data_IF_379644750068
#
_entry.id   IF_379644750068
#
_cell.length_a   1.000
_cell.length_b   1.000
_cell.length_c   1.000
_cell.angle_alpha   90.00
_cell.angle_beta   90.00
_cell.angle_gamma   90.00
#
_symmetry.space_group_name_H-M   'P 1'
#
loop_
_entity.id
_entity.type
_entity.pdbx_description
1 polymer ?
#
# COMPACT_ATOMS: atom_id res chain seq x y z
N UNK A 1 9.48 0.92 16.35
CA UNK A 1 9.61 1.33 14.95
C UNK A 1 8.10 0.20 14.44
N UNK A 2 7.26 1.00 13.76
CA UNK A 2 5.88 0.03 12.64
C UNK A 2 7.05 -0.95 11.99
N UNK A 3 6.62 -2.12 11.93
CA UNK A 3 7.75 -3.02 11.52
C UNK A 3 6.98 -3.25 10.02
N UNK A 4 8.38 -2.85 9.01
CA UNK A 4 7.87 -2.90 7.04
C UNK A 4 7.84 -1.55 6.69
N UNK A 5 7.94 -0.35 8.13
CA UNK A 5 7.83 1.28 7.09
C UNK A 5 9.14 1.56 7.75
N UNK A 6 9.78 2.32 6.76
CA UNK A 6 11.39 2.94 6.49
C UNK A 6 11.05 4.41 6.81
N UNK A 7 9.76 5.05 6.87
CA UNK A 7 9.95 6.52 7.23
C UNK A 7 8.88 6.31 8.56
N UNK A 8 8.57 5.96 9.39
CA UNK A 8 7.64 5.46 10.76
C UNK A 8 8.30 5.55 12.03
N UNK A 9 7.99 6.10 12.63
CA UNK A 9 8.37 5.81 14.30
C UNK A 9 9.83 6.43 14.60
N UNK A 10 10.22 7.16 13.74
CA UNK A 10 11.17 8.28 14.42
C UNK A 10 11.62 9.39 13.84
N UNK A 11 11.99 10.73 14.36
CA UNK A 11 12.52 11.66 14.00
C UNK A 11 13.97 12.15 13.46
N UNK A 12 14.24 12.73 12.36
CA UNK A 12 15.40 13.15 12.44
C UNK A 12 15.75 14.55 13.20
N UNK A 13 17.56 14.28 13.89
CA UNK A 13 17.45 15.85 14.95
C UNK A 13 17.50 16.85 13.63
N UNK A 14 17.72 18.25 13.63
CA UNK A 14 17.84 19.41 13.38
C UNK A 14 19.05 19.52 12.09
N UNK A 15 18.56 19.13 10.73
CA UNK A 15 19.64 19.65 9.77
C UNK A 15 20.51 17.73 9.63
N UNK A 16 19.66 16.72 10.39
CA UNK A 16 19.69 15.58 9.89
C UNK A 16 19.31 14.66 8.57
N UNK A 17 19.77 14.22 7.87
CA UNK A 17 19.15 12.78 6.97
C UNK A 17 19.33 11.62 7.31
N UNK A 18 17.86 10.74 7.07
CA UNK A 18 17.99 9.53 7.17
C UNK A 18 17.32 9.08 5.34
N UNK A 19 18.21 7.94 5.26
CA UNK A 19 17.60 7.07 4.08
C UNK A 19 17.03 5.98 4.17
N UNK A 20 16.02 5.53 3.69
CA UNK A 20 15.41 4.54 3.81
C UNK A 20 15.06 3.77 2.21
N UNK A 21 14.79 2.01 1.86
CA UNK A 21 14.39 1.42 0.81
C UNK A 21 13.55 0.50 1.69
N UNK A 22 12.39 0.65 1.50
CA UNK A 22 11.35 -0.66 1.10
C UNK A 22 10.81 -1.54 0.01
N UNK A 23 11.20 -3.00 0.00
CA UNK A 23 10.77 -3.55 -1.21
C UNK A 23 9.56 -4.16 -0.22
N UNK A 24 8.37 -4.21 -1.60
CA UNK A 24 7.50 -5.22 -1.38
C UNK A 24 6.94 -5.38 -2.27
N UNK A 25 6.64 -7.42 -2.15
CA UNK A 25 5.87 -7.95 -3.27
C UNK A 25 4.71 -8.59 -2.60
N UNK A 26 3.66 -8.40 -3.68
CA UNK A 26 2.39 -9.02 -3.13
C UNK A 26 2.15 -9.65 -4.16
N UNK A 27 1.52 -11.51 -4.10
CA UNK A 27 1.21 -12.54 -4.90
C UNK A 27 -0.12 -12.11 -4.54
N UNK A 28 -1.29 -12.40 -5.69
CA UNK A 28 -2.80 -12.39 -5.48
C UNK A 28 -2.70 -13.50 -6.76
N UNK A 29 -3.70 -14.82 -6.64
CA UNK A 29 -4.30 -15.86 -6.94
C UNK A 29 -5.90 -15.67 -6.85
N UNK A 30 -6.27 -15.05 -7.99
CA UNK A 30 -7.46 -14.89 -7.94
C UNK A 30 -8.67 -15.59 -9.09
N UNK A 31 -10.00 -15.61 -8.52
CA UNK A 31 -10.87 -16.24 -10.07
C UNK A 31 -12.25 -16.16 -9.60
N UNK A 32 -13.40 -15.89 -10.40
CA UNK A 32 -14.16 -15.26 -10.55
C UNK A 32 -15.14 -16.35 -11.99
N UNK A 33 -16.25 -16.37 -11.23
CA UNK A 33 -17.64 -17.00 -12.45
C UNK A 33 -17.50 -16.34 -13.37
N UNK A 34 -17.62 -17.20 -14.82
CA UNK A 34 -18.54 -16.74 -15.91
C UNK A 34 -19.06 -15.04 -15.99
N UNK A 35 -18.37 -14.23 -17.28
CA UNK A 35 -19.30 -13.48 -17.13
C UNK A 35 -19.94 -13.42 -18.94
N UNK A 36 -21.03 -12.09 -18.59
CA UNK A 36 -21.93 -12.69 -19.57
C UNK A 36 -21.86 -13.01 -21.20
N UNK A 37 -20.75 -12.43 -21.77
CA UNK A 37 -19.80 -12.24 -22.85
C UNK A 37 -18.55 -13.53 -22.87
N UNK A 38 -18.42 -13.72 -21.41
CA UNK A 38 -17.19 -14.82 -21.55
C UNK A 38 -17.53 -16.05 -20.85
N UNK A 39 -18.27 -16.86 -21.55
CA UNK A 39 -18.80 -17.79 -20.54
C UNK A 39 -17.92 -19.11 -19.95
N UNK A 40 -16.90 -18.97 -19.46
CA UNK A 40 -16.24 -19.70 -18.99
C UNK A 40 -15.80 -19.05 -17.37
N UNK A 41 -14.80 -19.89 -16.70
CA UNK A 41 -14.29 -19.38 -15.08
C UNK A 41 -13.19 -18.65 -15.80
N UNK A 42 -13.11 -17.13 -14.94
CA UNK A 42 -11.87 -16.30 -15.25
C UNK A 42 -10.91 -16.98 -14.72
N UNK A 43 -9.72 -16.93 -13.92
CA UNK A 43 -8.55 -16.89 -13.12
C UNK A 43 -7.36 -16.89 -13.76
N UNK A 44 -6.59 -15.74 -13.05
CA UNK A 44 -5.06 -15.26 -12.81
C UNK A 44 -4.53 -15.01 -11.91
N UNK A 45 -3.49 -14.80 -12.04
CA UNK A 45 -2.35 -14.27 -10.99
C UNK A 45 -2.06 -12.98 -10.76
N UNK A 46 -2.02 -11.65 -10.13
CA UNK A 46 -1.61 -10.46 -9.96
C UNK A 46 -0.25 -10.20 -8.97
N UNK A 47 1.11 -10.20 -9.62
CA UNK A 47 2.31 -9.88 -8.93
C UNK A 47 2.46 -8.67 -9.11
N UNK A 48 2.74 -7.87 -8.22
CA UNK A 48 2.78 -6.36 -7.67
C UNK A 48 4.27 -6.46 -6.88
N UNK A 49 5.07 -5.99 -7.88
CA UNK A 49 6.76 -5.72 -7.06
C UNK A 49 6.92 -4.03 -7.04
N UNK A 50 7.36 -3.59 -5.58
CA UNK A 50 7.24 -2.25 -5.21
C UNK A 50 8.28 -2.06 -4.77
N UNK A 51 9.23 -1.07 -4.71
CA UNK A 51 10.50 -0.25 -4.23
C UNK A 51 10.19 1.64 -3.86
N UNK A 52 10.04 1.44 -2.37
CA UNK A 52 9.88 2.61 -2.02
C UNK A 52 11.16 3.38 -1.49
N UNK A 53 12.12 3.74 -2.21
CA UNK A 53 12.96 4.83 -1.20
C UNK A 53 12.15 5.81 -0.55
N UNK A 54 12.79 6.40 0.32
CA UNK A 54 12.47 7.57 1.27
C UNK A 54 13.29 8.35 1.88
N UNK A 55 13.38 9.40 1.96
CA UNK A 55 14.34 10.48 2.59
C UNK A 55 13.54 11.20 3.92
N UNK A 56 14.18 11.07 5.11
CA UNK A 56 13.30 12.02 6.05
C UNK A 56 14.74 12.98 6.32
N UNK A 57 14.13 14.41 6.29
CA UNK A 57 15.17 15.54 6.68
C UNK A 57 14.08 16.05 8.17
N UNK A 58 15.45 16.37 8.92
CA UNK A 58 15.09 17.08 10.45
C UNK A 58 14.79 18.70 10.35
N UNK A 59 13.78 19.24 9.63
CA UNK A 59 13.90 20.74 9.75
C UNK A 59 14.31 21.47 10.94
N UNK A 60 13.48 20.45 12.25
CA UNK A 60 13.70 21.42 13.40
C UNK A 60 13.73 19.66 14.42
N UNK A 61 14.03 20.24 15.93
CA UNK A 61 13.60 19.12 16.99
C UNK A 61 12.50 18.62 17.02
N UNK A 62 11.33 18.86 16.65
CA UNK A 62 10.37 18.67 16.56
C UNK A 62 9.29 18.35 14.85
N UNK A 63 10.00 18.85 14.15
CA UNK A 63 9.32 19.08 12.26
C UNK A 63 10.27 18.12 11.46
N UNK A 64 9.77 17.29 10.97
CA UNK A 64 10.69 16.44 10.05
C UNK A 64 9.66 16.54 8.37
N UNK A 65 10.56 16.25 7.51
CA UNK A 65 10.00 16.42 6.22
C UNK A 65 10.69 14.90 5.53
N UNK A 66 9.25 14.23 5.15
CA UNK A 66 9.71 13.07 4.40
C UNK A 66 9.38 13.11 3.13
N UNK A 67 10.05 12.79 2.35
CA UNK A 67 10.01 12.36 0.17
C UNK A 67 10.26 11.32 0.37
N UNK A 68 9.06 10.39 -0.45
CA UNK A 68 9.12 9.18 -0.54
C UNK A 68 8.67 8.92 -2.29
N UNK A 69 9.24 7.99 -3.30
CA UNK A 69 8.65 7.81 -4.21
C UNK A 69 8.57 6.24 -4.58
N UNK A 70 7.01 6.15 -4.98
CA UNK A 70 7.12 4.52 -5.58
C UNK A 70 7.78 3.91 -7.25
N UNK A 71 8.38 2.92 -6.83
CA UNK A 71 8.84 2.63 -8.24
C UNK A 71 8.39 0.86 -7.95
N UNK A 72 7.85 0.61 -9.32
CA UNK A 72 7.58 -0.75 -9.23
C UNK A 72 6.98 -1.19 -10.72
N UNK A 73 6.36 -2.13 -10.39
CA UNK A 73 6.10 -3.53 -11.72
C UNK A 73 4.59 -4.25 -10.96
N UNK A 74 3.11 -4.20 -11.76
CA UNK A 74 2.63 -4.52 -11.82
C UNK A 74 2.21 -5.57 -12.86
N UNK A 75 2.24 -7.48 -12.51
CA UNK A 75 1.79 -8.30 -13.88
C UNK A 75 0.79 -9.01 -13.29
N UNK A 76 -0.09 -8.76 -14.35
CA UNK A 76 -1.25 -9.77 -14.42
C UNK A 76 -0.65 -11.04 -15.51
N UNK A 77 -0.81 -12.52 -15.07
CA UNK A 77 -0.60 -13.35 -15.83
C UNK A 77 -2.48 -14.69 -15.91
N UNK A 78 -2.32 -14.09 -16.76
CA UNK A 78 -3.80 -15.21 -17.34
C UNK A 78 -3.35 -16.88 -17.32
N UNK A 79 -4.21 -17.60 -16.63
CA UNK A 79 -3.98 -19.26 -16.38
C UNK A 79 -5.28 -20.21 -17.50
N UNK A 80 -6.24 -19.60 -17.79
CA UNK A 80 -7.78 -20.30 -18.73
C UNK A 80 -6.74 -20.45 -19.84
N UNK A 81 -7.28 -21.56 -20.69
CA UNK A 81 -7.07 -21.46 -22.28
C UNK A 81 -7.78 -20.74 -23.17
N UNK A 82 -9.00 -20.54 -22.73
CA UNK A 82 -9.42 -19.49 -23.78
C UNK A 82 -9.20 -17.74 -23.63
N UNK A 83 -8.88 -17.23 -25.05
CA UNK A 83 -8.88 -15.69 -25.08
C UNK A 83 -9.94 -14.95 -24.15
N UNK A 84 -9.60 -13.96 -23.12
CA UNK A 84 -10.61 -13.09 -22.87
C UNK A 84 -10.26 -11.38 -23.69
N UNK A 85 -11.00 -10.64 -23.23
CA UNK A 85 -11.33 -9.74 -24.00
C UNK A 85 -11.08 -8.73 -22.33
N UNK A 86 -10.98 -9.25 -21.67
CA UNK A 86 -11.07 -8.43 -20.12
C UNK A 86 -9.95 -8.93 -19.62
N UNK A 87 -9.12 -10.06 -19.62
CA UNK A 87 -8.05 -10.67 -18.75
C UNK A 87 -6.86 -11.21 -20.10
N UNK A 88 -5.60 -10.43 -19.89
CA UNK A 88 -4.77 -11.46 -20.40
C UNK A 88 -3.00 -11.00 -19.66
N UNK A 89 -2.12 -11.84 -19.99
CA UNK A 89 -0.85 -11.49 -19.40
C UNK A 89 -0.27 -10.45 -20.00
N UNK A 90 -0.44 -9.28 -18.84
CA UNK A 90 0.22 -7.98 -19.48
C UNK A 90 0.77 -7.37 -18.31
N UNK A 91 1.74 -6.20 -18.14
CA UNK A 91 2.69 -5.74 -17.24
C UNK A 91 2.37 -3.96 -17.54
N UNK A 92 1.98 -3.28 -15.92
CA UNK A 92 2.04 -1.92 -15.82
C UNK A 92 3.39 -0.88 -16.50
N UNK A 93 4.34 -1.77 -17.16
CA UNK A 93 5.27 -0.87 -16.95
C UNK A 93 5.13 -0.56 -18.98
N UNK A 94 4.65 -1.56 -19.68
CA UNK A 94 4.39 -0.58 -20.94
C UNK A 94 3.37 -0.04 -21.20
N UNK A 95 2.84 0.56 -22.19
CA UNK A 95 2.09 1.17 -22.74
C UNK A 95 0.29 0.50 -23.44
N UNK A 96 -0.66 0.69 -22.96
CA UNK A 96 -1.37 -0.02 -23.03
C UNK A 96 -2.99 1.05 -24.07
N UNK A 97 -3.87 0.44 -24.82
CA UNK A 97 -4.86 0.97 -24.91
C UNK A 97 -5.52 1.86 -24.58
N UNK A 98 -5.86 1.78 -22.96
CA UNK A 98 -6.35 2.80 -22.26
C UNK A 98 -5.55 2.96 -20.94
N UNK A 99 -3.91 2.83 -21.26
CA UNK A 99 -3.35 3.18 -19.84
C UNK A 99 -1.89 3.40 -20.41
N UNK A 100 -1.06 4.24 -19.59
CA UNK A 100 0.35 5.00 -20.23
C UNK A 100 0.86 3.56 -19.30
N UNK A 101 2.21 3.17 -19.08
CA UNK A 101 3.16 2.60 -19.02
C UNK A 101 4.34 2.98 -18.44
N UNK A 102 5.43 1.99 -17.84
CA UNK A 102 6.43 3.24 -16.72
C UNK A 102 6.86 2.45 -15.48
N UNK A 103 7.88 2.77 -14.80
CA UNK A 103 7.77 1.54 -13.39
C UNK A 103 7.91 2.91 -12.21
N UNK A 104 7.16 4.38 -12.85
CA UNK A 104 7.35 5.42 -11.51
C UNK A 104 5.77 5.40 -11.26
N UNK A 105 5.28 5.15 -9.99
CA UNK A 105 4.27 5.36 -9.51
C UNK A 105 4.16 6.98 -8.83
N UNK A 106 3.12 6.53 -8.00
CA UNK A 106 3.02 8.18 -6.84
C UNK A 106 4.45 8.62 -5.82
N UNK A 107 4.40 9.85 -5.99
CA UNK A 107 4.94 9.99 -4.97
C UNK A 107 4.22 11.24 -3.79
N UNK A 108 5.31 10.85 -2.77
CA UNK A 108 4.60 11.93 -1.52
C UNK A 108 5.45 12.26 -0.75
N UNK A 109 4.87 13.72 0.07
CA UNK A 109 5.67 14.88 0.78
C UNK A 109 4.90 15.17 1.89
N UNK A 110 5.37 14.37 2.77
CA UNK A 110 4.26 14.77 4.47
C UNK A 110 5.48 15.28 5.39
N UNK A 111 4.83 16.51 5.95
CA UNK A 111 5.45 17.28 6.99
C UNK A 111 4.85 16.29 8.54
N UNK A 112 5.84 15.95 9.44
CA UNK A 112 5.58 15.63 10.59
C UNK A 112 5.81 16.22 11.61
N UNK A 113 5.17 16.49 13.24
CA UNK A 113 5.42 17.19 13.92
C UNK A 113 5.28 16.07 15.32
N UNK A 114 6.49 16.36 16.17
CA UNK A 114 6.23 15.54 17.40
C UNK A 114 5.91 16.58 18.48
N UNK A 115 4.73 15.98 18.72
CA UNK A 115 3.49 16.27 19.81
C UNK A 115 4.08 15.85 21.18
N UNK A 116 4.79 14.88 21.26
CA UNK A 116 5.31 13.87 22.56
C UNK A 116 6.33 13.16 22.30
N UNK A 117 7.77 13.13 22.86
CA UNK A 117 8.40 12.46 23.78
C UNK A 117 8.77 12.26 25.01
N UNK A 118 8.80 11.54 25.33
CA UNK A 118 9.34 10.88 26.84
C UNK A 118 10.80 10.87 27.10
N UNK A 119 12.05 10.69 26.09
CA UNK A 119 13.13 10.43 25.34
C UNK A 119 13.91 8.88 24.89
N UNK A 120 15.02 8.97 25.30
CA UNK A 120 15.89 7.75 25.07
C UNK A 120 15.10 6.31 25.75
N UNK A 121 14.73 6.79 26.88
CA UNK A 121 14.39 5.12 27.82
C UNK A 121 12.70 4.86 27.26
N UNK A 122 12.29 4.29 28.22
CA UNK A 122 10.85 3.91 28.00
C UNK A 122 10.07 4.86 28.12
N UNK A 123 8.88 4.82 27.44
CA UNK A 123 8.06 5.97 27.40
C UNK A 123 7.33 6.12 25.85
N UNK A 124 6.24 7.57 25.72
CA UNK A 124 5.87 7.29 25.06
C UNK A 124 6.05 8.87 23.64
N UNK A 125 6.06 8.05 22.36
CA UNK A 125 6.41 9.13 21.86
C UNK A 125 4.85 9.13 20.40
N UNK A 126 4.62 10.35 20.00
CA UNK A 126 3.36 10.51 19.14
C UNK A 126 3.58 11.55 18.30
N UNK A 127 3.36 11.38 17.13
CA UNK A 127 3.50 12.32 16.06
C UNK A 127 2.17 12.90 15.17
N UNK A 128 1.87 13.68 14.56
CA UNK A 128 0.89 13.72 13.64
C UNK A 128 1.43 14.46 12.67
N UNK A 129 0.78 14.28 11.43
CA UNK A 129 1.93 14.28 9.77
C UNK A 129 0.39 15.16 8.93
N UNK A 130 0.59 15.82 7.91
CA UNK A 130 0.38 16.16 6.99
C UNK A 130 0.89 16.43 5.35
N UNK A 131 0.00 16.14 4.39
CA UNK A 131 1.13 16.14 2.96
C UNK A 131 0.35 15.85 2.24
N UNK A 132 1.09 15.70 1.04
CA UNK A 132 0.05 15.74 -0.22
C UNK A 132 0.95 14.18 -0.98
N UNK A 133 -0.24 13.62 -1.16
CA UNK A 133 0.76 12.66 -2.95
C UNK A 133 0.14 13.02 -4.27
N UNK A 134 1.48 13.20 -5.23
CA UNK A 134 1.78 14.03 -6.83
C UNK A 134 1.69 12.52 -7.16
N UNK A 135 0.71 12.63 -8.52
CA UNK A 135 0.68 11.22 -9.38
C UNK A 135 1.76 11.43 -10.54
N UNK A 136 1.72 9.83 -10.59
CA UNK A 136 2.77 10.00 -11.77
C UNK A 136 2.05 9.32 -13.25
N UNK A 137 2.42 9.55 -13.93
CA UNK A 137 2.04 9.08 -15.52
C UNK A 137 1.73 8.15 -15.98
N UNK A 138 2.21 7.16 -14.99
CA UNK A 138 1.66 5.41 -14.93
C UNK A 138 0.09 5.47 -14.43
N UNK A 139 -0.75 5.47 -15.30
CA UNK A 139 -2.29 5.65 -14.98
C UNK A 139 -3.14 5.32 -16.13
N UNK A 140 -4.08 4.32 -15.89
CA UNK A 140 -5.31 4.48 -16.66
C UNK A 140 -5.66 5.65 -17.20
N UNK A 141 -6.36 5.65 -18.78
CA UNK A 141 -6.50 6.62 -19.41
C UNK A 141 -8.29 6.67 -19.89
N UNK A 142 -8.58 5.38 -19.58
CA UNK A 142 -10.22 5.30 -19.90
C UNK A 142 -10.60 4.47 -18.77
N UNK A 143 -12.17 4.46 -18.89
CA UNK A 143 -12.86 3.62 -17.88
C UNK A 143 -12.95 2.21 -18.19
N UNK A 144 -12.22 1.07 -17.46
CA UNK A 144 -11.88 0.05 -17.75
C UNK A 144 -12.89 -1.07 -17.62
N UNK A 145 -14.09 -0.60 -17.37
CA UNK A 145 -14.98 -1.35 -16.72
C UNK A 145 -16.15 -0.51 -18.20
N UNK A 146 -15.67 -0.02 -18.85
CA UNK A 146 -17.13 0.77 -19.70
C UNK A 146 -18.30 0.55 -19.46
N UNK A 147 -18.85 1.52 -18.31
CA UNK A 147 -19.85 2.18 -17.67
C UNK A 147 -20.82 2.68 -18.11
N UNK A 148 -19.99 3.61 -19.13
CA UNK A 148 -20.66 4.30 -20.21
C UNK A 148 -21.63 3.87 -20.98
N UNK A 149 -21.50 2.25 -21.70
CA UNK A 149 -22.06 2.03 -22.64
C UNK A 149 -21.12 1.83 -23.56
N UNK A 150 -20.00 2.33 -23.82
CA UNK A 150 -18.40 2.08 -24.84
C UNK A 150 -18.54 0.83 -25.37
N UNK A 151 -18.03 0.46 -26.61
CA UNK A 151 -17.58 -0.83 -27.04
C UNK A 151 -16.32 -1.59 -25.93
N UNK A 152 -16.85 -2.59 -25.45
CA UNK A 152 -15.65 -3.38 -24.93
C UNK A 152 -14.80 -3.36 -26.15
N UNK A 153 -12.96 -3.00 -25.78
CA UNK A 153 -12.37 -3.01 -26.25
C UNK A 153 -11.40 -4.07 -25.09
N UNK A 154 -9.77 -4.14 -26.18
CA UNK A 154 -8.51 -5.06 -24.64
C UNK A 154 -8.52 -4.18 -24.06
N UNK A 155 -8.40 -3.92 -22.57
CA UNK A 155 -8.13 -2.92 -22.21
C UNK A 155 -7.75 -3.49 -20.50
N UNK A 156 -6.77 -2.55 -19.79
CA UNK A 156 -5.99 -3.34 -18.69
C UNK A 156 -6.68 -2.39 -17.16
N UNK A 157 -6.72 -3.22 -16.44
CA UNK A 157 -7.15 -2.88 -14.88
C UNK A 157 -6.69 -1.92 -14.32
N UNK A 158 -5.19 -1.89 -14.06
CA UNK A 158 -4.24 -1.81 -13.14
C UNK A 158 -3.20 -0.86 -13.71
N UNK A 159 -2.91 -0.35 -13.09
CA UNK A 159 -1.69 1.26 -12.83
C UNK A 159 -0.98 1.39 -11.79
N UNK A 160 0.45 1.98 -11.48
CA UNK A 160 1.09 2.42 -10.68
C UNK A 160 0.48 3.44 -9.64
N UNK A 161 -0.04 4.70 -10.22
CA UNK A 161 -0.72 5.60 -9.81
C UNK A 161 -2.26 5.57 -10.51
N UNK A 162 -3.41 6.29 -9.43
CA UNK A 162 -4.49 6.48 -9.84
C UNK A 162 -4.34 8.10 -10.37
N UNK A 163 -3.89 8.78 -10.62
CA UNK A 163 -3.97 9.75 -11.85
C UNK A 163 -3.85 11.31 -10.97
N UNK A 164 -4.15 11.00 -9.61
CA UNK A 164 -4.53 12.50 -9.25
C UNK A 164 -3.93 12.83 -7.69
N UNK A 165 -4.04 13.71 -7.06
CA UNK A 165 -3.34 14.60 -6.05
C UNK A 165 -4.34 14.19 -5.01
N UNK A 166 -3.29 13.56 -4.22
CA UNK A 166 -4.56 13.33 -2.69
C UNK A 166 -3.62 14.16 -1.86
N UNK A 167 -4.73 14.45 -0.36
CA UNK A 167 -3.83 15.07 0.80
C UNK A 167 -3.64 13.78 1.56
N UNK A 168 -3.14 14.17 2.50
CA UNK A 168 -2.60 13.08 3.52
C UNK A 168 -2.78 13.62 4.83
N UNK A 169 -3.42 13.32 5.72
CA UNK A 169 -3.34 12.64 7.38
C UNK A 169 -2.58 11.51 7.90
N UNK A 170 -1.86 11.71 8.64
CA UNK A 170 -1.46 10.81 9.72
C UNK A 170 -1.22 10.87 11.54
N UNK A 171 -1.65 9.95 12.30
CA UNK A 171 -1.10 10.15 13.67
C UNK A 171 -0.25 8.66 13.77
N UNK A 172 0.75 9.33 14.48
CA UNK A 172 1.64 7.71 14.95
C UNK A 172 1.74 7.64 16.60
N UNK A 173 1.31 6.42 16.78
CA UNK A 173 1.53 6.42 18.49
C UNK A 173 2.71 5.55 18.71
N UNK A 174 3.71 5.39 19.56
CA UNK A 174 4.62 4.21 20.05
C UNK A 174 5.11 4.98 21.46
N UNK A 175 5.23 3.43 22.08
CA UNK A 175 5.45 3.12 23.58
C UNK A 175 6.86 2.30 23.43
N UNK A 176 7.58 2.35 24.20
CA UNK A 176 8.77 1.62 24.91
C UNK A 176 9.24 1.50 25.94
N UNK A 177 9.00 0.03 26.38
CA UNK A 177 9.10 -0.48 27.64
C UNK A 177 10.48 -1.05 27.66
N UNK A 178 10.64 -1.97 29.36
CA UNK A 178 11.58 -2.30 29.34
C UNK A 178 11.30 -4.14 29.22
N UNK A 179 9.87 -4.38 29.64
CA UNK A 179 9.55 -5.20 29.81
C UNK A 179 9.03 -5.94 28.26
N UNK A 180 9.32 -7.43 28.02
CA UNK A 180 8.42 -8.21 26.93
C UNK A 180 7.11 -7.85 26.66
N UNK A 181 6.34 -7.69 25.79
CA UNK A 181 7.13 -7.09 24.66
C UNK A 181 7.42 -5.41 25.15
N UNK A 182 8.92 -5.79 23.86
CA UNK A 182 9.52 -4.01 24.43
C UNK A 182 8.69 -2.82 24.28
N UNK A 183 8.20 -2.92 22.93
CA UNK A 183 7.84 -2.18 21.76
C UNK A 183 6.09 -2.39 21.40
N UNK A 184 5.15 -1.63 21.44
CA UNK A 184 4.24 -1.34 21.16
C UNK A 184 3.97 0.22 20.51
N UNK A 185 3.46 -0.11 18.50
CA UNK A 185 3.19 0.88 18.03
C UNK A 185 1.93 1.04 17.03
N UNK A 186 1.32 1.98 16.72
CA UNK A 186 0.51 2.27 15.58
C UNK A 186 0.71 3.85 15.16
N UNK A 187 -0.06 2.98 13.66
CA UNK A 187 -0.23 4.20 13.25
C UNK A 187 -1.43 4.39 12.28
N UNK A 188 -1.80 5.59 12.05
CA UNK A 188 -3.49 6.01 11.25
C UNK A 188 -2.78 6.65 9.94
N UNK A 189 -3.46 6.98 8.89
CA UNK A 189 -3.05 7.36 7.40
C UNK A 189 -4.53 7.59 6.94
N UNK A 190 -4.79 8.21 6.77
CA UNK A 190 -6.48 8.98 6.04
C UNK A 190 -5.52 9.65 4.71
N UNK A 191 -5.77 9.22 3.16
CA UNK A 191 -5.66 9.41 2.33
C UNK A 191 -6.80 9.54 0.98
N UNK A 192 -6.74 10.86 0.51
CA UNK A 192 -7.73 11.56 -0.05
C UNK A 192 -7.49 12.11 -1.22
N UNK A 193 -8.30 11.52 -2.48
CA UNK A 193 -8.71 12.51 -3.52
C UNK A 193 -8.73 13.86 -3.26
N UNK A 194 -8.10 15.18 -3.81
CA UNK A 194 -8.36 16.40 -3.98
C UNK A 194 -9.18 16.55 -5.13
N UNK A 195 -9.31 15.85 -6.36
CA UNK A 195 -10.22 16.00 -7.67
C UNK A 195 -10.18 14.53 -8.20
N UNK A 196 -10.59 14.43 -9.02
CA UNK A 196 -11.16 13.31 -10.19
C UNK A 196 -9.73 13.31 -11.45
N UNK A 197 -9.23 12.28 -11.33
CA UNK A 197 -7.77 12.21 -12.55
C UNK A 197 -8.58 12.81 -13.98
N UNK A 198 -7.44 13.67 -14.71
CA UNK A 198 -7.50 14.20 -16.03
C UNK A 198 -8.85 13.10 -16.75
N UNK A 199 -8.59 12.02 -16.48
CA UNK A 199 -9.46 10.77 -17.35
C UNK A 199 -10.52 10.58 -16.73
N UNK A 200 -11.07 11.12 -15.73
CA UNK A 200 -12.53 11.08 -15.21
C UNK A 200 -12.14 10.47 -13.74
N UNK A 201 -11.01 9.53 -13.84
CA UNK A 201 -11.15 9.00 -12.28
C UNK A 201 -10.65 9.48 -11.42
N UNK A 202 -12.26 9.77 -10.11
CA UNK A 202 -11.80 10.12 -9.07
C UNK A 202 -11.97 8.46 -7.86
N UNK A 203 -10.59 8.49 -7.89
CA UNK A 203 -9.94 7.02 -6.92
C UNK A 203 -10.60 6.91 -5.29
N UNK A 204 -11.06 5.88 -5.07
CA UNK A 204 -11.51 6.00 -3.36
C UNK A 204 -10.66 6.99 -2.34
N UNK A 205 -11.30 7.16 -1.10
CA UNK A 205 -10.81 7.67 0.04
C UNK A 205 -10.05 6.27 0.46
N UNK A 206 -8.74 6.29 1.39
CA UNK A 206 -8.00 5.04 1.85
C UNK A 206 -7.51 5.76 3.40
N UNK A 207 -8.41 4.72 4.01
CA UNK A 207 -8.06 4.67 5.98
C UNK A 207 -7.33 3.21 5.89
N UNK A 208 -6.24 3.88 6.66
CA UNK A 208 -4.97 2.89 6.82
C UNK A 208 -5.12 2.92 8.92
N UNK A 209 -5.43 1.58 9.44
CA UNK A 209 -5.03 1.72 10.67
C UNK A 209 -3.93 0.18 11.34
N UNK A 210 -2.96 0.61 11.30
CA UNK A 210 -1.71 -0.21 11.80
C UNK A 210 -1.23 -0.47 13.80
N UNK A 211 -1.33 -1.56 14.07
CA UNK A 211 -1.20 -2.09 15.34
C UNK A 211 -0.13 -2.41 15.11
N UNK A 212 0.91 -2.77 15.99
CA UNK A 212 1.58 -3.71 15.79
C UNK A 212 2.71 -3.91 17.22
N UNK A 213 3.35 -4.98 17.88
CA UNK A 213 4.15 -4.74 18.85
C UNK A 213 5.48 -5.87 18.59
N UNK A 214 6.75 -5.88 19.32
CA UNK A 214 8.06 -6.22 19.19
C UNK A 214 8.20 -6.84 20.69
N UNK A 215 8.63 -7.98 20.32
CA UNK A 215 9.42 -8.82 21.13
C UNK A 215 10.47 -9.15 20.96
N UNK A 216 11.77 -8.67 21.78
CA UNK A 216 13.29 -8.81 22.09
C UNK A 216 13.55 -10.25 22.54
N UNK A 217 13.85 -11.17 21.70
CA UNK A 217 13.92 -12.45 21.88
C UNK A 217 15.16 -12.94 22.56
N UNK A 218 16.04 -12.40 21.76
CA UNK A 218 17.84 -13.14 21.52
C UNK A 218 18.57 -12.23 21.81
N UNK A 219 18.78 -12.50 23.30
CA UNK A 219 19.70 -11.17 23.86
C UNK A 219 21.09 -11.39 23.18
N UNK A 220 21.71 -12.55 22.65
CA UNK A 220 22.99 -12.71 21.98
C UNK A 220 22.97 -12.14 20.92
N UNK A 221 22.07 -11.86 19.72
CA UNK A 221 21.97 -11.73 18.53
C UNK A 221 20.67 -10.45 18.45
N UNK A 222 21.20 -9.35 17.84
CA UNK A 222 20.42 -8.10 18.08
C UNK A 222 19.57 -8.19 17.03
N UNK A 223 18.19 -9.18 17.43
CA UNK A 223 17.39 -9.14 16.85
C UNK A 223 16.02 -9.61 17.38
N UNK A 224 14.85 -8.82 16.81
CA UNK A 224 13.43 -9.26 17.77
C UNK A 224 12.76 -9.75 16.34
N UNK A 225 11.03 -10.09 17.30
CA UNK A 225 10.33 -10.70 16.97
C UNK A 225 8.76 -9.30 16.63
N UNK A 226 8.28 -8.71 15.97
CA UNK A 226 7.00 -8.04 15.37
C UNK A 226 5.63 -9.10 15.20
N UNK A 227 4.78 -8.77 16.23
CA UNK A 227 3.53 -9.05 15.36
C UNK A 227 2.89 -7.62 15.04
N UNK A 228 1.59 -7.67 14.13
CA UNK A 228 0.86 -6.83 13.50
C UNK A 228 -0.30 -7.22 12.64
N UNK A 229 -1.37 -6.36 12.96
CA UNK A 229 -2.34 -6.27 12.27
C UNK A 229 -2.70 -4.71 11.74
N UNK A 230 -2.81 -4.92 10.43
CA UNK A 230 -2.85 -3.94 9.46
C UNK A 230 -4.58 -4.07 9.03
N UNK A 231 -5.33 -2.63 9.17
CA UNK A 231 -6.72 -2.66 8.57
C UNK A 231 -6.69 -1.55 7.68
N UNK A 232 -7.23 -1.96 6.67
CA UNK A 232 -7.86 -1.11 5.42
C UNK A 232 -8.80 -1.00 5.19
N UNK A 233 -9.40 0.29 4.93
CA UNK A 233 -11.06 0.43 4.45
C UNK A 233 -10.85 1.69 3.40
N UNK A 234 -11.35 1.05 2.39
CA UNK A 234 -11.48 1.71 1.02
C UNK A 234 -12.77 1.98 0.53
N UNK A 235 -12.96 3.48 0.88
CA UNK A 235 -14.16 3.67 0.04
C UNK A 235 -14.58 3.73 -1.75
N UNK A 236 -16.09 3.70 -2.10
CA UNK A 236 -16.33 3.60 -3.46
C UNK A 236 -15.72 4.71 -4.36
N UNK A 237 -14.69 4.24 -5.32
CA UNK A 237 -14.28 5.40 -6.92
C UNK A 237 -15.40 5.26 -7.46
N UNK A 238 -15.10 6.49 -8.35
CA UNK A 238 -16.58 6.68 -9.34
C UNK A 238 -15.22 6.85 -10.86
N UNK A 239 -15.71 6.05 -12.08
CA UNK A 239 -15.54 6.60 -13.20
C UNK A 239 -16.58 7.40 -13.77
N UNK A 240 -15.79 8.93 -14.30
CA UNK A 240 -17.26 9.84 -14.88
C UNK A 240 -18.42 9.92 -14.23
N UNK A 241 -18.38 10.13 -12.88
CA UNK A 241 -19.51 9.78 -11.98
C UNK A 241 -20.26 8.82 -11.52
N UNK A 242 -20.02 7.40 -12.23
CA UNK A 242 -20.71 5.77 -12.07
C UNK A 242 -19.63 5.36 -11.10
N UNK A 243 -20.40 4.31 -10.38
CA UNK A 243 -19.61 3.80 -9.28
C UNK A 243 -18.53 2.76 -10.04
N UNK A 244 -17.62 2.81 -9.75
CA UNK A 244 -16.09 1.62 -9.81
C UNK A 244 -16.63 0.49 -9.44
N UNK A 245 -16.30 -0.36 -10.14
CA UNK A 245 -16.73 -1.64 -9.69
C UNK A 245 -15.17 -2.18 -8.73
N UNK A 246 -15.23 -2.67 -7.55
CA UNK A 246 -14.11 -3.56 -6.85
C UNK A 246 -13.21 -2.62 -6.46
N UNK A 247 -13.92 -1.47 -6.07
CA UNK A 247 -12.79 0.09 -5.65
C UNK A 247 -13.47 -0.18 -4.06
N UNK A 248 -14.59 -0.17 -4.08
CA UNK A 248 -14.49 -0.32 -2.31
C UNK A 248 -14.29 -1.80 -1.74
N UNK A 249 -13.49 -1.55 -0.67
CA UNK A 249 -13.57 -2.72 0.52
C UNK A 249 -12.97 -2.27 1.92
N UNK A 250 -12.97 -3.66 2.52
CA UNK A 250 -12.76 -3.71 4.04
C UNK A 250 -11.52 -4.66 4.01
N UNK A 251 -10.47 -4.79 4.72
CA UNK A 251 -9.76 -5.88 4.93
C UNK A 251 -8.53 -5.92 6.16
N UNK A 252 -8.06 -6.57 6.49
CA UNK A 252 -7.29 -7.17 8.03
C UNK A 252 -6.02 -8.02 7.38
N UNK A 253 -5.22 -7.43 7.78
CA UNK A 253 -4.04 -8.10 7.48
C UNK A 253 -3.09 -8.40 9.03
N UNK A 254 -3.32 -9.59 9.11
CA UNK A 254 -2.06 -10.12 10.46
C UNK A 254 -0.30 -9.86 9.71
N UNK A 255 0.09 -9.90 10.45
CA UNK A 255 1.49 -10.11 9.85
C UNK A 255 2.66 -10.68 11.03
N UNK A 256 3.51 -11.15 10.75
CA UNK A 256 4.58 -11.01 11.14
C UNK A 256 5.83 -10.89 10.78
N UNK A 257 6.94 -10.65 11.66
CA UNK A 257 8.13 -9.76 11.36
C UNK A 257 9.41 -10.31 11.95
N UNK A 258 10.42 -9.96 11.52
CA UNK A 258 11.64 -10.64 12.14
C UNK A 258 12.46 -8.93 11.99
N UNK A 259 13.15 -8.52 12.85
CA UNK A 259 14.39 -7.34 13.05
C UNK A 259 15.56 -7.71 13.19
N UNK A 260 16.60 -7.05 12.39
CA UNK A 260 18.03 -7.16 12.67
C UNK A 260 18.68 -6.19 12.35
N UNK A 261 19.34 -5.63 13.68
CA UNK A 261 20.61 -4.88 13.92
C UNK A 261 21.42 -5.55 13.15
N UNK A 262 22.08 -4.35 11.81
CA UNK A 262 23.55 -4.44 11.06
C UNK A 262 24.15 -3.67 10.77
N UNK A 263 25.30 -3.49 10.18
CA UNK A 263 26.72 -2.70 10.52
C UNK A 263 25.82 -1.27 9.50
N UNK A 264 25.09 -1.86 8.60
CA UNK A 264 24.46 -0.60 7.54
C UNK A 264 23.24 0.18 7.90
N UNK A 265 22.72 0.03 9.21
CA UNK A 265 21.01 -0.44 9.24
C UNK A 265 20.33 -1.23 10.39
N UNK A 266 18.99 -0.97 10.27
CA UNK A 266 18.29 -1.99 10.76
C UNK A 266 17.48 -2.67 9.47
N UNK A 267 17.34 -4.09 9.54
CA UNK A 267 16.62 -4.21 8.60
C UNK A 267 15.49 -4.80 8.81
N UNK A 268 14.28 -4.92 8.30
CA UNK A 268 13.04 -6.00 8.63
C UNK A 268 12.22 -6.75 7.36
N UNK A 269 12.15 -7.79 8.17
CA UNK A 269 11.89 -9.00 7.58
C UNK A 269 9.77 -8.91 8.02
N UNK A 270 9.07 -9.16 6.48
CA UNK A 270 7.60 -8.73 6.93
C UNK A 270 6.96 -9.73 6.45
N UNK A 271 5.96 -10.86 6.83
CA UNK A 271 5.35 -11.27 5.95
C UNK A 271 3.52 -10.88 6.13
N UNK A 272 2.70 -10.89 5.21
CA UNK A 272 1.34 -10.73 5.75
C UNK A 272 0.16 -11.35 5.08
N UNK A 273 -1.04 -11.90 5.45
CA UNK A 273 -2.16 -12.39 4.97
C UNK A 273 -3.29 -11.25 4.74
N UNK A 274 -3.57 -10.58 3.69
CA UNK A 274 -4.36 -10.07 3.49
C UNK A 274 -5.66 -10.90 3.29
N UNK A 275 -7.09 -10.34 4.49
CA UNK A 275 -8.27 -10.88 3.75
C UNK A 275 -8.95 -9.93 4.26
N UNK A 276 -10.02 -10.29 2.98
CA UNK A 276 -11.02 -9.03 2.72
C UNK A 276 -12.51 -9.60 3.45
N UNK A 277 -13.23 -8.46 3.97
CA UNK A 277 -13.85 -8.66 4.93
C UNK A 277 -15.20 -8.54 4.23
N UNK A 278 -14.84 -7.37 3.21
CA UNK A 278 -15.79 -6.79 2.48
C UNK A 278 -15.50 -6.62 1.11
N UNK A 279 -16.08 -6.32 0.53
CA UNK A 279 -15.66 -5.76 -1.03
C UNK A 279 -14.20 -6.60 -1.80
N UNK A 280 -13.74 -5.97 -3.12
CA UNK A 280 -12.87 -6.55 -3.98
C UNK A 280 -12.83 -7.66 -4.35
N UNK A 281 -12.19 -8.33 -3.51
CA UNK A 281 -11.67 -9.85 -3.60
C UNK A 281 -12.63 -11.09 -2.00
N UNK A 282 -13.39 -10.16 -1.61
CA UNK A 282 -14.36 -10.82 -0.92
C UNK A 282 -15.25 -11.80 -1.36
N UNK A 283 -15.20 -13.10 -0.76
CA UNK A 283 -16.52 -13.94 -1.33
C UNK A 283 -17.52 -13.67 -1.33
N UNK A 284 -18.78 -13.72 -2.66
CA UNK A 284 -19.66 -13.38 -2.61
C UNK A 284 -20.11 -11.92 -2.58
N UNK A 285 -20.00 -11.46 -3.86
CA UNK A 285 -20.39 -10.22 -4.33
C UNK A 285 -21.57 -10.24 -5.25
N UNK A 286 -22.59 -9.93 -4.39
CA UNK A 286 -24.27 -10.61 -5.67
C UNK A 286 -24.12 -11.92 -5.80
N UNK A 287 -24.37 -12.08 -6.93
CA UNK A 287 -24.58 -13.35 -7.51
C UNK A 287 -23.56 -14.02 -8.31
N UNK A 288 -22.55 -13.28 -8.09
CA UNK A 288 -21.16 -14.12 -8.93
C UNK A 288 -20.36 -14.07 -7.73
N UNK A 289 -19.97 -16.30 -7.81
CA UNK A 289 -18.58 -15.89 -7.03
C UNK A 289 -17.24 -15.84 -7.26
N UNK A 290 -16.29 -15.58 -6.40
CA UNK A 290 -15.08 -14.85 -6.64
C UNK A 290 -14.20 -15.47 -5.36
N UNK A 291 -13.27 -15.41 -5.47
CA UNK A 291 -12.13 -16.08 -4.76
C UNK A 291 -10.97 -15.24 -4.92
N UNK A 292 -10.18 -15.12 -3.86
CA UNK A 292 -8.25 -14.99 -3.80
C UNK A 292 -7.94 -15.31 -2.61
N UNK A 293 -6.80 -15.53 -3.21
CA UNK A 293 -5.24 -15.67 -2.18
C UNK A 293 -4.53 -14.86 -2.29
N UNK A 294 -4.23 -14.69 -1.01
CA UNK A 294 -3.50 -13.11 -1.10
C UNK A 294 -1.96 -13.52 -0.62
N UNK A 295 -0.93 -13.07 -0.81
CA UNK A 295 0.25 -12.97 0.50
C UNK A 295 1.39 -11.82 0.36
N UNK A 296 1.48 -11.15 1.16
CA UNK A 296 2.33 -10.40 0.78
C UNK A 296 3.67 -9.77 1.58
N UNK A 297 5.00 -9.72 1.33
CA UNK A 297 6.30 -9.86 1.34
C UNK A 297 6.86 -8.39 1.45
N UNK A 298 7.42 -8.32 2.53
CA UNK A 298 8.22 -7.04 2.77
C UNK A 298 9.48 -7.42 3.49
N UNK A 299 10.66 -6.39 2.75
CA UNK A 299 12.12 -5.82 2.81
C UNK A 299 12.08 -4.69 3.26
N UNK A 300 12.87 -3.79 4.33
CA UNK A 300 13.09 -2.41 4.42
C UNK A 300 14.32 -2.98 5.42
N UNK A 301 15.00 -1.76 4.77
CA UNK A 301 16.38 -1.00 5.27
C UNK A 301 16.50 -0.05 5.79
N UNK A 302 17.03 0.46 6.73
CA UNK A 302 16.85 2.04 6.90
C UNK A 302 18.16 2.09 7.97
#
# INVERSE_FOLDING_TARGET
MPVGETDKGFGAEKGAFYYGIQSHYTYIDWWHDPVKREPFKHSGSLNTFIVRPSIVYGISKKINLTLSSTLGIRRMKWKEANSSIHHRTEASSSDFNNAHGGILGDSKVILRYLLKNTGLGNGLRIYGGGGFTIPSNNQLTSDPFFLNGEEVKEHRHFSLSNGTYNYNIEAQVYYKQNVNPTFYGGFFILEKPIAESKYGFLPPTNINLVLSMIYKRFDNIDSSIGYGINILHTSQGYWNNFEAPNTKSTSISPSISFLFGTRIGAIALNLQKPIFLDGAFASNEGDMEQGSNIWQFSISLR
#
